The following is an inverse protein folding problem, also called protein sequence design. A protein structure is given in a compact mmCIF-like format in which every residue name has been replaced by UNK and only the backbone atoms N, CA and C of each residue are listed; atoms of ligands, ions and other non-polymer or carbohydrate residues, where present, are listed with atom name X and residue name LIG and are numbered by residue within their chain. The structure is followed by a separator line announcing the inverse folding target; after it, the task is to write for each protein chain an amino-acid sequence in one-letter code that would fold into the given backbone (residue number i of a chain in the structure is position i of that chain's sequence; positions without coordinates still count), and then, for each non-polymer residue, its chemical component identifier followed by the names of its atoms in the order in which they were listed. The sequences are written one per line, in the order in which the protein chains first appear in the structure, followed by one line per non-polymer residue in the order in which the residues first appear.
data_IF_159099159426
#
_entry.id   IF_159099159426
#
_cell.length_a   1.000
_cell.length_b   1.000
_cell.length_c   1.000
_cell.angle_alpha   90.00
_cell.angle_beta   90.00
_cell.angle_gamma   90.00
#
_symmetry.space_group_name_H-M   'P 1'
#
loop_
_entity.id
_entity.type
_entity.pdbx_description
1 polymer ?
#
# COMPACT_ATOMS: atom_id res chain seq x y z
N UNK A 1 14.28 -22.94 -59.61
CA UNK A 1 14.36 -23.62 -58.29
C UNK A 1 13.96 -23.27 -57.12
N UNK A 2 12.75 -22.89 -56.67
CA UNK A 2 11.75 -24.12 -55.58
C UNK A 2 13.09 -24.64 -54.63
N UNK A 3 12.72 -24.61 -53.08
CA UNK A 3 11.22 -24.55 -52.58
C UNK A 3 12.11 -24.25 -51.27
N UNK A 4 11.48 -24.00 -50.16
CA UNK A 4 11.75 -23.91 -48.59
C UNK A 4 10.72 -23.25 -48.04
N UNK A 5 9.35 -23.62 -47.75
CA UNK A 5 8.41 -23.06 -46.51
C UNK A 5 8.87 -23.76 -45.22
N UNK A 6 8.91 -22.76 -44.38
CA UNK A 6 8.55 -23.60 -42.85
C UNK A 6 7.49 -23.10 -42.26
N UNK A 7 6.30 -24.42 -41.98
CA UNK A 7 5.26 -24.05 -41.60
C UNK A 7 5.05 -24.02 -39.79
N UNK A 8 4.71 -23.01 -39.53
CA UNK A 8 4.67 -23.78 -38.25
C UNK A 8 5.71 -23.88 -36.47
N UNK A 9 5.30 -22.84 -35.26
CA UNK A 9 5.17 -23.57 -34.51
C UNK A 9 4.51 -22.28 -33.54
N UNK A 10 3.18 -22.40 -33.30
CA UNK A 10 2.19 -21.84 -32.16
C UNK A 10 2.78 -21.22 -30.84
N UNK A 11 3.50 -20.44 -30.51
CA UNK A 11 3.41 -20.27 -29.09
C UNK A 11 2.42 -19.52 -28.43
N UNK A 12 2.17 -20.01 -28.13
CA UNK A 12 0.65 -19.86 -27.36
C UNK A 12 0.93 -18.43 -26.44
N UNK A 13 -0.33 -17.66 -27.15
CA UNK A 13 -0.54 -16.58 -26.04
C UNK A 13 -0.94 -17.09 -25.13
N UNK A 14 0.07 -17.24 -24.54
CA UNK A 14 -0.14 -17.27 -22.47
C UNK A 14 -1.00 -15.60 -22.37
N UNK A 15 -2.18 -16.32 -21.33
CA UNK A 15 -2.95 -14.98 -21.48
C UNK A 15 -2.25 -13.68 -20.85
N UNK A 16 -2.09 -12.79 -22.24
CA UNK A 16 -1.98 -11.24 -21.38
C UNK A 16 -2.68 -10.59 -20.41
N UNK A 17 -2.66 -10.87 -19.77
CA UNK A 17 -2.72 -9.53 -18.37
C UNK A 17 -2.30 -8.81 -19.16
N UNK A 18 -3.28 -8.16 -19.44
CA UNK A 18 -3.86 -6.92 -20.01
C UNK A 18 -3.44 -6.17 -18.66
N UNK A 19 -2.22 -5.30 -18.17
CA UNK A 19 -2.72 -4.84 -16.71
C UNK A 19 -3.75 -3.82 -16.79
N UNK A 20 -4.84 -4.06 -17.04
CA UNK A 20 -6.14 -3.42 -16.93
C UNK A 20 -6.33 -2.21 -16.18
N UNK A 21 -6.58 -0.93 -17.44
CA UNK A 21 -7.23 0.19 -16.65
C UNK A 21 -7.71 0.07 -15.36
N UNK A 22 -7.12 0.59 -14.32
CA UNK A 22 -7.79 1.33 -12.78
C UNK A 22 -8.89 -0.17 -12.45
N UNK A 23 -7.90 -1.06 -11.91
CA UNK A 23 -9.01 -2.31 -10.92
C UNK A 23 -8.89 -0.70 -9.60
N UNK A 24 -10.32 -0.68 -9.55
CA UNK A 24 -10.83 0.23 -8.36
C UNK A 24 -9.98 -0.14 -7.47
N UNK A 25 -9.29 0.90 -6.93
CA UNK A 25 -7.85 0.26 -5.93
C UNK A 25 -8.64 -0.03 -4.37
N UNK A 26 -10.34 0.38 -4.38
CA UNK A 26 -11.13 0.15 -3.34
C UNK A 26 -11.39 -1.99 -3.20
N UNK A 27 -11.11 -2.11 -4.42
CA UNK A 27 -11.59 -3.42 -4.58
C UNK A 27 -10.06 -4.62 -3.88
N UNK A 28 -8.93 -3.55 -3.91
CA UNK A 28 -7.93 -3.93 -3.71
C UNK A 28 -7.31 -3.78 -1.88
N UNK A 29 -7.96 -3.27 -1.26
CA UNK A 29 -7.80 -2.75 -0.29
C UNK A 29 -9.25 -3.79 0.43
N UNK A 30 -8.83 -5.09 1.71
CA UNK A 30 -9.27 -5.88 2.33
C UNK A 30 -9.74 -5.80 3.46
N UNK A 31 -9.02 -4.98 4.13
CA UNK A 31 -9.37 -4.69 5.68
C UNK A 31 -8.73 -3.39 5.62
N UNK A 32 -9.35 -2.82 7.16
CA UNK A 32 -8.54 -1.72 7.90
C UNK A 32 -8.99 -1.87 9.27
N UNK A 33 -7.92 -1.60 10.63
CA UNK A 33 -7.73 -1.45 12.08
C UNK A 33 -6.81 -0.41 12.36
N UNK A 34 -7.85 0.30 13.26
CA UNK A 34 -7.25 1.64 14.21
C UNK A 34 -7.23 1.38 15.32
N UNK A 35 -6.02 1.22 16.35
CA UNK A 35 -6.20 0.69 17.75
C UNK A 35 -5.29 0.90 18.36
N UNK A 36 -5.28 0.89 19.87
CA UNK A 36 -4.59 0.93 20.87
C UNK A 36 -3.83 -0.50 20.98
N UNK A 37 -2.96 -0.71 21.92
CA UNK A 37 -1.78 -1.84 22.14
C UNK A 37 -2.87 -3.19 22.65
N UNK A 38 -4.05 -3.17 22.96
CA UNK A 38 -4.87 -4.09 23.32
C UNK A 38 -6.11 -4.15 22.70
N UNK A 39 -6.94 -3.02 22.11
CA UNK A 39 -7.76 -3.17 21.58
C UNK A 39 -8.45 -2.58 20.19
N UNK A 40 -8.97 -2.48 19.52
CA UNK A 40 -9.27 -2.13 18.24
C UNK A 40 -10.69 -0.50 18.79
N UNK A 41 -10.00 0.33 18.43
CA UNK A 41 -11.24 1.36 17.96
C UNK A 41 -12.08 1.56 17.14
N UNK A 42 -11.93 1.16 15.77
CA UNK A 42 -11.86 1.04 14.67
C UNK A 42 -11.84 0.03 12.99
N UNK A 43 -12.52 -0.82 13.16
CA UNK A 43 -12.73 -1.97 11.80
C UNK A 43 -13.30 -1.53 10.88
N UNK A 44 -12.80 -1.91 9.73
CA UNK A 44 -13.48 -1.66 8.51
C UNK A 44 -13.08 -2.92 7.57
N UNK A 45 -13.81 -3.81 6.60
CA UNK A 45 -13.71 -4.67 6.50
C UNK A 45 -14.64 -4.28 4.91
N UNK A 46 -13.83 -4.59 3.95
CA UNK A 46 -14.30 -4.45 2.06
C UNK A 46 -15.41 -5.68 1.93
N UNK A 47 -16.45 -5.60 1.76
CA UNK A 47 -18.10 -6.31 2.14
C UNK A 47 -18.07 -7.14 0.53
N UNK A 48 -17.25 -6.23 -0.50
CA UNK A 48 -17.56 -6.69 -1.55
C UNK A 48 -16.38 -7.67 -2.30
N UNK A 49 -15.11 -8.07 -1.38
CA UNK A 49 -14.59 -8.64 -1.53
C UNK A 49 -14.50 -10.25 -1.19
N UNK A 50 -15.30 -10.39 -0.02
CA UNK A 50 -15.68 -11.31 0.82
C UNK A 50 -14.61 -11.70 1.74
N UNK A 51 -13.49 -11.11 1.63
CA UNK A 51 -12.60 -11.46 2.48
C UNK A 51 -12.70 -11.07 4.07
N UNK A 52 -12.45 -12.11 5.11
CA UNK A 52 -12.49 -11.97 6.07
C UNK A 52 -11.11 -11.27 7.22
N UNK A 53 -12.02 -9.77 7.50
CA UNK A 53 -10.66 -9.67 8.67
C UNK A 53 -10.20 -10.53 9.64
N UNK A 54 -8.46 -10.76 9.48
CA UNK A 54 -7.95 -11.42 10.16
C UNK A 54 -7.61 -10.63 11.98
N UNK A 55 -8.46 -10.88 13.03
CA UNK A 55 -7.66 -10.77 14.22
C UNK A 55 -6.28 -11.12 14.46
N UNK A 56 -5.70 -12.14 14.22
CA UNK A 56 -4.89 -13.01 13.97
C UNK A 56 -3.67 -12.03 13.77
N UNK A 57 -3.97 -11.37 12.61
CA UNK A 57 -2.59 -10.48 12.08
C UNK A 57 -2.80 -9.38 12.71
N UNK A 58 -3.57 -8.30 13.05
CA UNK A 58 -4.02 -7.38 13.82
C UNK A 58 -3.12 -7.44 15.72
N UNK A 59 -3.17 -8.59 15.71
CA UNK A 59 -2.72 -9.41 17.17
C UNK A 59 -0.89 -9.15 16.75
N UNK A 60 -1.16 -9.78 15.96
CA UNK A 60 0.48 -9.81 15.14
C UNK A 60 1.47 -8.97 15.09
N UNK A 61 0.57 -7.98 14.63
CA UNK A 61 1.08 -6.14 14.29
C UNK A 61 1.42 -5.68 15.42
N UNK A 62 0.41 -6.01 16.73
CA UNK A 62 0.82 -5.62 17.70
C UNK A 62 1.51 -5.69 18.55
N UNK A 63 2.05 -7.04 18.49
CA UNK A 63 3.07 -8.01 19.03
C UNK A 63 4.78 -7.58 18.32
N UNK A 64 4.51 -6.68 17.14
CA UNK A 64 5.92 -6.22 16.75
C UNK A 64 6.50 -5.28 17.84
N UNK A 65 8.08 -5.96 18.55
CA UNK A 65 8.32 -4.59 19.27
C UNK A 65 9.17 -3.34 18.93
N UNK A 66 8.63 -2.56 19.18
CA UNK A 66 9.30 -1.27 18.98
C UNK A 66 8.80 -0.12 18.84
N UNK A 67 9.52 1.33 18.75
CA UNK A 67 8.42 1.95 17.69
C UNK A 67 8.32 2.23 16.21
N UNK A 68 7.60 1.42 16.06
CA UNK A 68 7.29 1.43 14.57
C UNK A 68 6.59 2.78 13.88
N UNK A 69 7.08 3.66 14.26
CA UNK A 69 6.87 4.81 13.44
C UNK A 69 7.63 4.45 12.00
N UNK A 70 8.55 3.98 11.38
CA UNK A 70 8.28 3.26 9.76
C UNK A 70 7.26 2.21 9.91
N UNK A 71 7.03 2.36 8.35
CA UNK A 71 6.31 0.83 7.72
C UNK A 71 6.53 -0.38 8.08
N UNK A 72 5.57 -1.20 8.53
CA UNK A 72 6.77 -2.30 8.70
C UNK A 72 5.35 -3.19 7.70
N UNK A 73 6.00 -3.93 6.48
CA UNK A 73 5.60 -4.99 5.53
C UNK A 73 5.46 -6.02 5.79
N UNK A 74 4.14 -6.74 6.14
CA UNK A 74 4.41 -8.46 6.14
C UNK A 74 3.64 -8.67 4.64
N UNK A 75 3.75 -9.98 4.36
CA UNK A 75 3.20 -10.82 2.97
C UNK A 75 2.88 -12.46 3.69
N UNK A 76 1.18 -12.18 3.30
CA UNK A 76 0.66 -13.71 3.36
C UNK A 76 0.72 -14.13 2.24
N UNK A 77 -0.01 -15.37 2.48
CA UNK A 77 -0.37 -16.35 0.87
C UNK A 77 -1.01 -15.46 -0.41
N UNK A 78 -2.27 -15.10 0.99
CA UNK A 78 -3.41 -14.05 -0.27
C UNK A 78 -3.75 -12.77 -0.64
N UNK A 79 -3.31 -12.23 0.73
CA UNK A 79 -2.68 -10.71 1.13
C UNK A 79 -1.38 -10.43 1.53
N UNK A 80 -0.90 -9.38 1.39
CA UNK A 80 -0.30 -8.65 2.04
C UNK A 80 -0.66 -7.28 3.26
N UNK A 81 0.20 -7.19 3.99
CA UNK A 81 -0.09 -6.25 5.33
C UNK A 81 0.95 -5.12 5.49
N UNK A 82 0.53 -3.62 5.70
CA UNK A 82 1.27 -2.93 6.03
C UNK A 82 0.79 -2.03 6.93
N UNK A 83 1.31 -1.49 8.28
CA UNK A 83 1.03 -0.96 9.58
C UNK A 83 2.19 -0.12 10.00
N UNK A 84 1.95 0.62 10.51
CA UNK A 84 2.44 1.64 11.72
C UNK A 84 2.07 2.08 12.92
N UNK A 85 2.59 2.35 13.57
CA UNK A 85 2.43 3.20 15.09
C UNK A 85 2.55 4.60 15.30
N UNK A 86 1.48 5.59 15.25
CA UNK A 86 1.77 6.97 15.27
C UNK A 86 1.33 7.22 17.18
N UNK A 87 2.35 8.42 17.33
CA UNK A 87 2.33 8.90 18.54
C UNK A 87 0.93 9.37 18.55
N UNK A 88 0.12 9.62 19.77
CA UNK A 88 -0.91 10.31 20.12
C UNK A 88 -0.58 11.85 19.87
N UNK A 89 -0.79 13.04 19.52
CA UNK A 89 -0.42 14.17 19.40
C UNK A 89 -0.41 14.96 20.72
N UNK A 90 -1.89 14.93 21.69
CA UNK A 90 -1.72 15.18 22.84
C UNK A 90 -1.12 14.40 24.05
N UNK A 91 -0.82 13.10 23.75
CA UNK A 91 -0.72 12.26 24.32
C UNK A 91 0.52 11.47 24.37
N UNK A 92 1.78 11.77 24.19
CA UNK A 92 2.92 11.64 23.31
C UNK A 92 3.50 9.95 23.21
N UNK A 93 3.72 9.23 24.76
CA UNK A 93 3.20 8.02 25.35
C UNK A 93 2.50 7.13 24.45
N UNK A 94 0.97 7.28 24.41
CA UNK A 94 0.28 6.65 23.81
C UNK A 94 -0.07 6.49 22.17
N UNK A 95 0.32 5.32 21.95
CA UNK A 95 0.55 5.03 20.53
C UNK A 95 -0.85 4.68 19.92
N UNK A 96 -0.48 5.02 18.48
CA UNK A 96 -1.79 4.28 17.72
C UNK A 96 -2.03 3.39 16.46
N UNK A 97 -1.71 2.37 16.66
CA UNK A 97 -1.31 1.61 15.59
C UNK A 97 -2.40 1.29 14.43
N UNK A 98 -2.17 1.78 13.39
CA UNK A 98 -3.24 1.65 12.55
C UNK A 98 -2.78 0.39 11.37
N UNK A 99 -3.23 -0.27 10.77
CA UNK A 99 -2.96 -1.60 10.21
C UNK A 99 -4.12 -1.68 8.96
N UNK A 100 -3.42 -1.85 7.60
CA UNK A 100 -4.10 -2.62 6.48
C UNK A 100 -3.67 -3.31 5.75
N UNK A 101 -4.67 -4.06 5.32
CA UNK A 101 -4.93 -5.35 4.79
C UNK A 101 -5.22 -5.48 3.33
N UNK A 102 -4.29 -5.90 1.94
CA UNK A 102 -4.85 -5.57 0.68
C UNK A 102 -4.24 -6.68 0.03
N UNK A 103 -4.86 -6.94 -0.94
CA UNK A 103 -4.45 -7.99 -1.91
C UNK A 103 -3.24 -7.91 -2.69
N UNK A 104 -2.88 -9.33 -2.79
CA UNK A 104 -1.30 -9.18 -3.27
C UNK A 104 -0.46 -8.22 -4.33
N UNK A 105 -1.82 -7.63 -5.50
CA UNK A 105 -1.41 -6.34 -6.41
C UNK A 105 -1.64 -5.24 -5.99
N UNK A 106 -1.88 -4.92 -4.74
CA UNK A 106 -2.25 -3.48 -4.18
C UNK A 106 -0.52 -3.25 -4.41
N UNK A 107 -0.12 -2.06 -4.52
CA UNK A 107 1.21 -1.24 -4.46
C UNK A 107 1.42 -1.12 -3.05
N UNK A 108 2.32 -1.30 -2.30
CA UNK A 108 2.55 -0.77 -0.84
C UNK A 108 2.67 0.70 -0.76
N UNK A 109 3.29 1.49 -2.11
CA UNK A 109 3.31 2.72 -1.77
C UNK A 109 1.94 3.38 -1.68
N UNK A 110 0.61 3.03 -2.37
CA UNK A 110 -0.45 3.13 -1.95
C UNK A 110 -1.04 2.95 -0.84
N UNK A 111 -1.14 1.85 -0.28
CA UNK A 111 -1.39 1.51 1.20
C UNK A 111 -0.56 2.27 2.21
N UNK A 112 0.56 2.82 1.73
CA UNK A 112 1.44 3.81 2.76
C UNK A 112 0.52 5.14 2.67
N UNK A 113 0.11 5.78 1.85
CA UNK A 113 -0.35 6.78 0.97
C UNK A 113 -1.83 6.91 1.63
N UNK A 114 -2.70 5.74 1.80
CA UNK A 114 -3.79 5.58 2.46
C UNK A 114 -3.81 5.84 4.08
N UNK A 115 -2.71 4.77 4.09
CA UNK A 115 -2.42 5.11 6.07
C UNK A 115 -2.09 6.42 6.50
N UNK A 116 -1.20 6.84 5.99
CA UNK A 116 -0.85 8.79 5.89
C UNK A 116 -2.27 9.52 5.96
N UNK A 117 -3.01 9.61 5.00
CA UNK A 117 -4.63 10.07 4.55
C UNK A 117 -5.41 9.93 6.00
N UNK A 118 -5.39 8.92 6.27
CA UNK A 118 -6.18 7.89 7.39
C UNK A 118 -5.79 8.57 9.34
N UNK A 119 -4.27 8.53 9.34
CA UNK A 119 -3.74 8.89 10.45
C UNK A 119 -4.07 10.21 10.27
N UNK A 120 -3.69 11.17 9.64
CA UNK A 120 -4.01 12.42 9.12
C UNK A 120 -5.46 12.91 9.82
N UNK A 121 -6.38 11.79 9.24
CA UNK A 121 -7.52 12.12 9.75
C UNK A 121 -8.24 11.93 11.02
N UNK A 122 -7.89 10.81 11.64
CA UNK A 122 -8.02 9.84 12.85
C UNK A 122 -7.75 11.14 13.65
N UNK A 123 -6.73 11.57 13.33
CA UNK A 123 -6.11 12.79 14.46
C UNK A 123 -7.14 13.81 14.44
N UNK A 124 -7.17 14.59 13.16
CA UNK A 124 -7.92 15.51 13.34
C UNK A 124 -9.69 15.92 13.79
N UNK A 125 -10.16 14.11 13.88
CA UNK A 125 -11.52 14.34 14.43
C UNK A 125 -11.01 14.14 15.82
N UNK A 126 -10.25 12.67 16.39
CA UNK A 126 -10.52 12.39 17.41
C UNK A 126 -8.80 12.41 18.36
N UNK A 127 -7.99 13.40 17.86
CA UNK A 127 -6.79 13.70 18.27
C UNK A 127 -7.38 14.36 19.70
N UNK A 128 -7.93 15.20 19.73
CA UNK A 128 -8.57 16.07 21.29
C UNK A 128 -9.34 15.15 22.07
N UNK A 129 -9.77 13.87 21.85
CA UNK A 129 -10.16 12.96 22.68
C UNK A 129 -9.61 12.41 23.76
N UNK A 130 -10.03 12.36 25.01
CA UNK A 130 -9.31 11.38 25.95
C UNK A 130 -9.61 10.34 26.61
N UNK A 131 -10.89 9.70 25.96
CA UNK A 131 -11.51 8.90 25.98
C UNK A 131 -11.62 7.82 24.81
N UNK A 132 -10.90 7.25 25.02
CA UNK A 132 -10.62 5.91 23.94
C UNK A 132 -11.49 5.18 24.46
N UNK A 133 -11.77 4.97 25.82
CA UNK A 133 -12.16 3.79 26.05
C UNK A 133 -13.96 3.97 26.34
N UNK A 134 -14.88 5.00 25.46
CA UNK A 134 -16.08 4.93 24.94
C UNK A 134 -16.91 4.00 24.22
N UNK A 135 -16.07 2.90 23.54
CA UNK A 135 -16.40 1.93 23.20
C UNK A 135 -16.15 2.22 21.54
N UNK A 136 -16.90 1.38 20.78
CA UNK A 136 -16.75 1.24 19.28
C UNK A 136 -17.62 2.22 18.61
N UNK A 137 -18.79 2.56 19.28
CA UNK A 137 -19.36 3.41 18.73
C UNK A 137 -19.19 5.17 18.31
N UNK A 138 -18.14 5.36 19.31
CA UNK A 138 -17.31 6.58 19.41
C UNK A 138 -16.92 7.03 17.60
N UNK A 139 -16.32 5.88 16.92
CA UNK A 139 -15.69 5.82 15.80
C UNK A 139 -16.16 5.48 14.85
N UNK A 140 -17.55 4.57 14.93
CA UNK A 140 -18.90 4.38 13.37
C UNK A 140 -18.71 5.26 12.55
N UNK A 141 -18.20 6.94 12.56
CA UNK A 141 -18.35 7.83 11.52
C UNK A 141 -17.43 8.06 11.07
N UNK A 142 -15.87 6.97 11.14
CA UNK A 142 -14.87 6.95 10.67
C UNK A 142 -15.49 6.40 9.08
N UNK A 143 -16.50 5.69 9.06
CA UNK A 143 -16.71 5.22 7.62
C UNK A 143 -16.48 6.27 6.33
N UNK A 144 -16.81 7.46 6.92
CA UNK A 144 -17.12 8.79 5.91
C UNK A 144 -15.11 8.86 5.43
N UNK A 145 -14.64 8.79 6.73
CA UNK A 145 -13.52 9.15 5.98
C UNK A 145 -12.67 8.32 5.00
N UNK A 146 -13.33 6.75 5.58
CA UNK A 146 -12.30 5.30 4.42
C UNK A 146 -13.07 6.13 3.06
N UNK A 147 -14.17 5.90 2.93
CA UNK A 147 -14.85 6.43 1.88
C UNK A 147 -14.12 7.61 0.74
N UNK A 148 -14.11 9.09 1.58
CA UNK A 148 -13.22 9.85 1.28
C UNK A 148 -11.55 9.79 0.79
N UNK A 149 -10.95 9.10 1.70
CA UNK A 149 -9.40 7.77 1.54
C UNK A 149 -9.81 7.56 -0.08
N UNK A 150 -10.74 6.47 -0.48
CA UNK A 150 -10.76 6.11 -1.76
C UNK A 150 -10.46 6.72 -3.24
N UNK A 151 -11.04 7.89 -2.63
CA UNK A 151 -10.98 9.08 -3.65
C UNK A 151 -10.27 10.02 -3.51
N UNK A 152 -9.63 10.59 -2.47
CA UNK A 152 -8.63 11.26 -2.18
C UNK A 152 -6.93 11.02 -2.20
N UNK A 153 -7.24 9.88 -2.26
CA UNK A 153 -5.72 8.92 -1.89
C UNK A 153 -4.79 8.89 -3.31
N UNK A 154 -5.58 8.26 -4.48
CA UNK A 154 -5.42 8.38 -5.79
C UNK A 154 -5.47 9.41 -6.50
N UNK A 155 -6.09 10.47 -6.53
CA UNK A 155 -5.71 12.17 -6.70
C UNK A 155 -4.47 13.12 -5.88
N UNK A 156 -4.85 12.70 -5.08
CA UNK A 156 -3.95 13.62 -4.17
C UNK A 156 -2.58 13.19 -3.65
N UNK A 157 -2.68 12.38 -3.20
CA UNK A 157 -1.25 11.36 -2.61
C UNK A 157 -0.60 10.60 -3.26
N UNK A 158 -1.18 10.31 -4.96
CA UNK A 158 -0.07 9.39 -5.39
C UNK A 158 0.00 10.36 -6.57
N UNK A 159 1.01 9.70 -6.84
CA UNK A 159 1.79 10.34 -8.49
C UNK A 159 2.39 8.86 -9.54
N UNK A 160 1.75 8.83 -10.69
CA UNK A 160 1.71 7.51 -11.42
C UNK A 160 2.95 7.21 -12.25
N UNK A 161 3.92 6.46 -11.93
CA UNK A 161 5.20 7.01 -13.47
C UNK A 161 5.43 5.35 -14.10
N UNK A 162 5.43 5.46 -14.89
CA UNK A 162 6.02 4.39 -16.08
C UNK A 162 6.97 4.05 -15.86
N UNK A 163 7.59 2.89 -15.72
CA UNK A 163 9.30 2.02 -15.77
C UNK A 163 9.03 1.19 -16.65
N UNK A 164 10.26 1.15 -17.26
CA UNK A 164 10.39 -0.47 -17.55
C UNK A 164 11.21 -1.43 -16.50
N UNK A 165 10.31 -2.89 -17.05
CA UNK A 165 11.29 -3.57 -16.05
C UNK A 165 11.98 -4.47 -17.44
N UNK A 166 13.26 -4.52 -17.67
CA UNK A 166 14.26 -4.94 -18.58
C UNK A 166 14.36 -6.29 -18.45
N UNK A 167 13.87 -7.42 -17.56
CA UNK A 167 14.07 -8.78 -17.17
C UNK A 167 12.56 -9.32 -17.83
N UNK A 168 11.57 -8.62 -17.64
CA UNK A 168 9.88 -8.82 -18.10
C UNK A 168 10.12 -8.40 -19.84
N UNK A 169 11.00 -7.71 -19.93
CA UNK A 169 10.75 -6.61 -21.67
C UNK A 169 9.34 -5.86 -20.85
N UNK A 170 8.63 -5.15 -20.58
CA UNK A 170 7.61 -4.82 -20.17
C UNK A 170 7.40 -3.11 -19.42
N UNK A 171 6.71 -2.93 -19.64
CA UNK A 171 6.43 -1.26 -19.17
C UNK A 171 5.16 -1.66 -17.59
N UNK A 172 5.60 -1.11 -16.54
CA UNK A 172 4.68 -1.32 -15.29
C UNK A 172 4.48 0.32 -14.81
N UNK A 173 3.29 0.35 -14.41
CA UNK A 173 3.08 1.72 -13.73
C UNK A 173 3.39 1.56 -12.12
N UNK A 174 4.54 2.25 -11.46
CA UNK A 174 4.36 2.63 -10.75
C UNK A 174 3.51 3.06 -10.07
N UNK A 175 2.69 3.48 -8.85
CA UNK A 175 2.27 4.03 -8.01
C UNK A 175 3.02 5.05 -7.02
N UNK A 176 3.32 6.21 -6.93
CA UNK A 176 4.53 6.40 -5.96
C UNK A 176 3.89 8.08 -5.05
N UNK A 177 4.30 7.53 -3.70
CA UNK A 177 3.46 8.18 -2.41
C UNK A 177 4.27 9.64 -2.75
N UNK A 178 3.25 10.69 -3.22
CA UNK A 178 3.80 12.28 -3.21
C UNK A 178 5.23 12.54 -2.35
N UNK A 179 4.20 12.23 -0.76
CA UNK A 179 5.47 12.60 0.05
C UNK A 179 6.11 12.33 -0.05
N UNK A 180 6.91 11.12 -0.26
CA UNK A 180 8.10 10.54 -0.60
C UNK A 180 9.16 11.37 -1.30
N UNK A 181 8.51 11.84 -2.13
CA UNK A 181 8.97 12.90 -3.24
C UNK A 181 9.36 14.44 -2.87
N UNK A 182 8.12 14.98 -2.53
CA UNK A 182 7.89 16.54 -2.29
C UNK A 182 8.80 16.38 -0.73
N UNK A 183 9.19 16.03 -0.06
CA UNK A 183 9.85 15.66 1.17
C UNK A 183 11.41 15.24 1.13
N UNK A 184 11.81 14.86 0.21
CA UNK A 184 13.17 14.63 -0.05
C UNK A 184 14.00 15.59 0.00
N UNK A 185 15.01 15.57 0.58
CA UNK A 185 16.47 16.17 0.95
C UNK A 185 17.58 16.28 -0.05
N UNK A 186 17.37 15.40 -0.99
CA UNK A 186 17.79 15.31 -2.44
C UNK A 186 17.59 13.72 -3.42
N UNK A 187 17.93 14.84 -4.62
CA UNK A 187 17.00 13.77 -5.88
C UNK A 187 18.48 13.29 -6.68
N UNK A 188 18.05 11.44 -7.09
CA UNK A 188 17.09 11.18 -7.10
C UNK A 188 16.70 10.31 -5.64
N UNK A 189 15.25 10.26 -5.72
CA UNK A 189 14.56 9.21 -4.44
C UNK A 189 15.00 7.97 -5.10
N UNK A 190 15.46 7.02 -4.55
CA UNK A 190 15.50 5.58 -4.60
C UNK A 190 14.08 4.71 -4.30
N UNK A 191 13.57 3.86 -4.72
CA UNK A 191 12.51 3.41 -4.56
C UNK A 191 12.53 2.26 -4.85
N UNK A 192 11.85 0.82 -4.09
CA UNK A 192 12.01 -0.72 -4.45
C UNK A 192 10.66 -0.80 -4.97
N UNK A 193 10.51 -1.27 -6.24
CA UNK A 193 9.38 -1.90 -6.99
C UNK A 193 9.33 -3.51 -6.82
N UNK A 194 8.73 -3.65 -6.38
CA UNK A 194 8.97 -5.45 -6.46
C UNK A 194 7.32 -6.11 -7.36
N UNK A 195 7.52 -6.68 -8.52
CA UNK A 195 6.70 -7.36 -9.12
C UNK A 195 7.17 -8.86 -9.46
N UNK A 196 6.14 -9.83 -9.53
CA UNK A 196 6.25 -11.24 -10.23
C UNK A 196 7.51 -12.11 -8.68
N UNK A 197 8.87 -12.50 -9.57
CA UNK A 197 9.86 -12.70 -8.95
C UNK A 197 11.07 -12.03 -8.94
N UNK A 198 11.03 -11.05 -8.76
CA UNK A 198 11.96 -9.62 -8.60
C UNK A 198 11.32 -8.39 -7.98
N UNK A 199 12.99 -7.75 -8.13
CA UNK A 199 12.46 -6.43 -7.72
C UNK A 199 13.53 -4.96 -8.52
N UNK A 200 12.78 -3.79 -8.43
CA UNK A 200 13.24 -2.82 -9.33
C UNK A 200 13.83 -1.61 -8.33
N UNK A 201 15.04 -1.26 -8.18
CA UNK A 201 15.45 -0.13 -7.75
C UNK A 201 15.16 0.65 -8.74
N UNK A 202 14.18 1.58 -8.32
CA UNK A 202 14.03 2.85 -9.51
C UNK A 202 14.76 4.32 -8.79
N UNK A 203 14.94 5.16 -9.90
CA UNK A 203 15.58 6.79 -9.08
C UNK A 203 14.23 7.43 -9.69
N UNK A 204 13.75 8.04 -8.57
CA UNK A 204 12.41 9.06 -9.07
C UNK A 204 13.21 10.14 -8.79
N UNK A 205 13.20 11.43 -9.80
CA UNK A 205 13.27 12.80 -9.69
C UNK A 205 12.14 13.13 -9.15
N UNK A 206 12.62 15.20 -8.73
CA UNK A 206 11.51 15.75 -8.32
C UNK A 206 10.11 15.99 -9.68
N UNK A 207 10.34 15.73 -10.32
CA UNK A 207 9.13 15.71 -11.82
C UNK A 207 8.53 14.51 -11.80
N UNK A 208 8.76 13.22 -11.04
CA UNK A 208 8.21 12.24 -10.82
C UNK A 208 8.78 11.55 -12.55
N UNK A 209 10.10 11.93 -12.89
CA UNK A 209 10.45 11.14 -13.85
C UNK A 209 11.48 9.99 -13.63
N UNK A 210 11.02 8.67 -14.12
CA UNK A 210 12.59 7.40 -13.96
C UNK A 210 13.44 8.37 -14.51
N UNK A 211 14.73 8.22 -13.49
CA UNK A 211 16.35 8.50 -14.28
C UNK A 211 17.11 7.30 -14.29
N UNK A 212 16.41 5.70 -13.77
CA UNK A 212 17.16 5.04 -13.94
C UNK A 212 16.38 3.60 -13.22
N UNK A 213 16.43 2.23 -14.02
CA UNK A 213 16.35 1.36 -12.99
C UNK A 213 17.25 0.38 -13.01
N UNK A 214 17.24 -0.66 -11.88
CA UNK A 214 18.21 -1.17 -11.72
C UNK A 214 17.79 -2.40 -11.00
N UNK A 215 17.47 -3.76 -11.67
CA UNK A 215 16.82 -5.31 -11.31
C UNK A 215 17.83 -5.30 -9.80
N UNK A 216 17.24 -5.79 -8.90
CA UNK A 216 17.80 -5.59 -7.18
C UNK A 216 17.26 -7.53 -7.02
N UNK A 217 17.96 -8.12 -6.47
CA UNK A 217 17.86 -9.39 -5.27
C UNK A 217 17.26 -9.06 -4.41
N UNK A 218 15.84 -9.59 -4.29
CA UNK A 218 15.19 -9.69 -2.63
C UNK A 218 15.81 -10.83 -2.13
N UNK A 219 16.72 -10.25 -1.54
CA UNK A 219 17.42 -11.00 -0.10
C UNK A 219 16.72 -11.09 0.86
N UNK A 220 15.77 -11.57 1.70
CA UNK A 220 15.16 -12.20 2.61
C UNK A 220 15.78 -13.28 3.10
#
# INVERSE_FOLDING_TARGET
MRFGTFVGLEYGRLPGISVSAHKDFRQEILFIDIGGSQESYFTWSNSETGSQFSKIDVITARSVPGNAEDYVYMKRNEYKLIFRQLPHPERGFTKILFVIGASLTCQYQVMEAFLDFLGEQWFARFGGNTNFTSGPKLFESFDEDINLAFEMVPKDRIKTVQIQCRACNQYFKVHVKKALIDHASSFPVPLVFVHANHALLIYIDQNYRSRGERIVNITG
#
